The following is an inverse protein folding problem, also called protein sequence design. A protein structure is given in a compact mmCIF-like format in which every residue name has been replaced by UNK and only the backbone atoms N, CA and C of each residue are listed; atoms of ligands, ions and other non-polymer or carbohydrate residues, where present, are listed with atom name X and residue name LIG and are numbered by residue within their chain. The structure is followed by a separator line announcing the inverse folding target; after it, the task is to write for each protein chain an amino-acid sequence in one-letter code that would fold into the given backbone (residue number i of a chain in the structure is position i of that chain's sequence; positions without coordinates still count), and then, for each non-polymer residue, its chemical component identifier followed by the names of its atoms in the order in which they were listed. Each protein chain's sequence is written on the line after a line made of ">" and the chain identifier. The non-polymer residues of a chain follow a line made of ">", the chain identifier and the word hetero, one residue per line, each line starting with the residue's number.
data_IF_961665225951
#
_entry.id   IF_961665225951
#
_cell.length_a   1.000
_cell.length_b   1.000
_cell.length_c   1.000
_cell.angle_alpha   90.00
_cell.angle_beta   90.00
_cell.angle_gamma   90.00
#
_symmetry.space_group_name_H-M   'P 1'
#
loop_
_entity.id
_entity.type
_entity.pdbx_description
1 polymer ?
#
# COMPACT_ATOMS: atom_id res chain seq x y z
N UNK A 1 42.52 -47.67 3.36
CA UNK A 1 42.17 -46.56 4.52
C UNK A 1 41.02 -45.68 3.69
N UNK A 2 39.64 -46.13 3.88
CA UNK A 2 38.50 -44.84 3.86
C UNK A 2 38.42 -43.49 4.45
N UNK A 3 38.57 -42.80 3.88
CA UNK A 3 38.20 -41.31 4.32
C UNK A 3 36.64 -40.58 4.30
N UNK A 4 35.77 -41.56 4.66
CA UNK A 4 33.90 -40.74 5.09
C UNK A 4 34.31 -39.03 4.96
N UNK A 5 33.77 -38.77 4.07
CA UNK A 5 33.82 -37.14 4.46
C UNK A 5 31.99 -37.09 4.98
N UNK A 6 31.75 -37.52 6.34
CA UNK A 6 30.38 -37.31 6.51
C UNK A 6 30.36 -35.92 6.60
N UNK A 7 29.64 -35.01 6.13
CA UNK A 7 28.92 -33.62 6.60
C UNK A 7 27.68 -34.03 7.24
N UNK A 8 28.24 -33.61 8.52
CA UNK A 8 27.18 -33.45 9.64
C UNK A 8 26.64 -31.98 9.47
N UNK A 9 25.32 -32.54 8.72
CA UNK A 9 24.19 -31.77 9.32
C UNK A 9 23.65 -31.34 10.55
N UNK A 10 24.93 -30.12 10.51
CA UNK A 10 23.96 -29.37 12.12
C UNK A 10 22.38 -29.01 11.76
N UNK A 11 21.68 -29.36 13.21
CA UNK A 11 20.24 -29.70 13.38
C UNK A 11 19.08 -28.28 13.09
N UNK A 12 18.40 -27.98 13.16
CA UNK A 12 17.07 -27.42 13.48
C UNK A 12 17.37 -26.33 13.35
N UNK A 13 16.71 -25.25 12.48
CA UNK A 13 15.04 -24.47 12.38
C UNK A 13 14.84 -24.94 11.61
N UNK A 14 13.69 -25.77 11.32
CA UNK A 14 12.18 -25.92 10.52
C UNK A 14 11.31 -24.94 10.35
N UNK A 15 12.15 -23.64 10.19
CA UNK A 15 10.80 -22.50 9.62
C UNK A 15 10.50 -22.95 8.50
N UNK A 16 9.17 -23.06 8.62
CA UNK A 16 8.14 -23.40 8.08
C UNK A 16 8.20 -22.42 7.13
N UNK A 17 8.69 -22.38 5.49
CA UNK A 17 9.55 -21.18 4.95
C UNK A 17 8.21 -20.97 4.28
N UNK A 18 7.07 -20.08 4.71
CA UNK A 18 6.47 -19.68 3.32
C UNK A 18 6.51 -18.53 2.40
N UNK A 19 6.62 -18.38 1.48
CA UNK A 19 5.96 -17.97 0.31
C UNK A 19 6.55 -16.13 0.26
N UNK A 20 5.29 -15.84 1.10
CA UNK A 20 5.13 -14.58 1.68
C UNK A 20 6.00 -14.36 2.51
N UNK A 21 7.01 -14.83 3.40
CA UNK A 21 7.99 -14.33 4.84
C UNK A 21 9.16 -14.29 3.73
N UNK A 22 9.54 -14.88 2.42
CA UNK A 22 10.72 -14.78 1.53
C UNK A 22 10.52 -13.51 0.30
N UNK A 23 9.84 -13.30 0.60
CA UNK A 23 9.48 -12.40 -0.81
C UNK A 23 9.70 -11.19 -0.32
N UNK A 24 8.68 -10.98 1.06
CA UNK A 24 8.60 -9.47 1.75
C UNK A 24 9.21 -9.37 3.12
N UNK A 25 10.15 -10.43 3.41
CA UNK A 25 10.99 -10.24 4.64
C UNK A 25 10.17 -10.31 5.98
N UNK A 26 9.16 -11.27 5.87
CA UNK A 26 7.76 -11.21 7.10
C UNK A 26 8.31 -12.51 7.87
N UNK A 27 8.08 -12.12 8.93
CA UNK A 27 8.46 -13.64 10.23
C UNK A 27 7.35 -14.24 10.21
N UNK A 28 6.99 -15.53 9.73
CA UNK A 28 5.92 -16.42 10.09
C UNK A 28 6.06 -17.03 11.00
N UNK A 29 6.77 -17.22 12.11
CA UNK A 29 6.54 -17.30 12.80
C UNK A 29 6.58 -16.50 14.47
N UNK A 30 6.45 -15.23 13.84
CA UNK A 30 6.31 -13.95 14.78
C UNK A 30 4.77 -13.44 15.29
N UNK A 31 4.58 -13.73 16.36
CA UNK A 31 3.29 -13.17 17.44
C UNK A 31 3.57 -12.00 17.58
N UNK A 32 4.10 -11.62 17.07
CA UNK A 32 4.01 -9.49 17.20
C UNK A 32 2.56 -9.55 16.39
N UNK A 33 1.96 -8.33 17.16
CA UNK A 33 0.87 -7.95 16.59
C UNK A 33 1.83 -6.27 15.66
N UNK A 34 0.89 -6.80 14.55
CA UNK A 34 1.37 -5.36 13.87
C UNK A 34 -0.32 -4.62 13.06
N UNK A 35 0.21 -3.38 12.48
CA UNK A 35 -0.94 -2.69 11.94
C UNK A 35 -0.85 -3.36 10.35
N UNK A 36 -1.44 -3.26 9.93
CA UNK A 36 -1.41 -3.63 7.83
C UNK A 36 -3.03 -2.86 7.38
N UNK A 37 -2.30 -1.71 7.03
CA UNK A 37 -2.59 -1.31 5.92
C UNK A 37 -3.46 -1.84 4.20
N UNK A 38 -4.40 -2.04 3.93
CA UNK A 38 -4.50 -2.90 2.62
C UNK A 38 -5.39 -1.15 1.79
N UNK A 39 -4.27 -1.18 0.82
CA UNK A 39 -4.41 -0.11 -0.15
C UNK A 39 -5.76 -0.15 -1.12
N UNK A 40 -6.66 0.45 -1.47
CA UNK A 40 -8.39 0.67 -2.21
C UNK A 40 -9.04 -0.67 -1.19
N UNK A 41 -8.42 -0.86 -0.97
CA UNK A 41 -9.45 -2.08 0.29
C UNK A 41 -10.56 -1.53 0.25
N UNK A 42 -11.13 -0.35 0.09
CA UNK A 42 -12.10 -0.14 0.91
C UNK A 42 -12.57 0.78 2.57
N UNK A 43 -13.49 0.47 3.03
CA UNK A 43 -13.82 0.73 3.98
C UNK A 43 -13.12 -0.39 5.12
N UNK A 44 -12.15 -1.05 4.74
CA UNK A 44 -11.58 -2.21 6.06
C UNK A 44 -10.08 -1.55 5.67
N UNK A 45 -9.50 -0.58 5.39
CA UNK A 45 -8.53 -0.19 5.04
C UNK A 45 -7.46 -0.29 5.96
N UNK A 46 -7.83 -0.19 7.46
CA UNK A 46 -6.70 -0.89 8.31
C UNK A 46 -7.02 -2.21 9.68
N UNK A 47 -6.41 -2.77 9.52
CA UNK A 47 -6.07 -4.44 10.72
C UNK A 47 -5.36 -4.51 11.39
N UNK A 48 -5.52 -4.64 12.70
CA UNK A 48 -4.67 -5.55 13.92
C UNK A 48 -4.70 -6.83 13.39
N UNK A 49 -3.48 -7.46 12.79
CA UNK A 49 -2.96 -8.81 12.50
C UNK A 49 -1.63 -9.40 13.28
N UNK A 50 -1.37 -10.44 13.69
CA UNK A 50 -0.13 -10.56 13.24
C UNK A 50 1.05 -11.08 12.16
N UNK A 51 1.92 -10.57 12.16
CA UNK A 51 2.88 -10.46 11.05
C UNK A 51 2.83 -12.57 10.50
N UNK A 52 2.41 -13.08 11.40
CA UNK A 52 2.43 -14.76 10.93
C UNK A 52 0.76 -15.11 10.09
N UNK A 53 0.07 -14.01 10.78
CA UNK A 53 -1.53 -14.24 10.02
C UNK A 53 -1.41 -13.40 8.42
N UNK A 54 -0.30 -12.56 8.61
CA UNK A 54 -0.46 -11.79 7.22
C UNK A 54 0.71 -12.78 6.29
N UNK A 55 1.48 -13.59 6.35
CA UNK A 55 2.23 -13.90 6.31
C UNK A 55 1.10 -15.52 5.69
N UNK A 56 0.71 -16.22 6.53
CA UNK A 56 -0.88 -16.73 6.17
C UNK A 56 -1.34 -16.82 4.69
N UNK A 57 -2.12 -15.26 5.12
CA UNK A 57 -2.97 -14.95 4.65
C UNK A 57 -2.37 -14.52 2.97
N UNK A 58 -1.19 -13.93 2.63
CA UNK A 58 -0.64 -13.94 1.70
C UNK A 58 -0.42 -14.91 1.08
N UNK A 59 0.20 -16.06 1.15
CA UNK A 59 0.41 -17.04 0.82
C UNK A 59 -0.77 -18.16 0.30
N UNK A 60 -2.33 -18.11 0.35
CA UNK A 60 -3.33 -18.01 0.04
C UNK A 60 -3.25 -17.09 -1.10
N UNK A 61 -3.04 -15.80 -1.45
CA UNK A 61 -3.37 -15.19 -2.49
C UNK A 61 -2.75 -15.90 -3.53
N UNK A 62 -3.92 -16.46 -4.75
CA UNK A 62 -3.52 -16.77 -5.58
C UNK A 62 -2.58 -15.87 -7.11
N UNK A 63 -2.92 -14.26 -6.51
CA UNK A 63 -2.26 -13.01 -7.21
C UNK A 63 -1.05 -12.70 -6.77
N UNK A 64 -0.08 -13.48 -5.50
CA UNK A 64 0.70 -13.06 -4.65
C UNK A 64 1.91 -12.51 -5.52
N UNK A 65 1.77 -12.29 -6.67
CA UNK A 65 2.97 -12.29 -7.73
C UNK A 65 2.71 -10.63 -7.74
N UNK A 66 1.61 -10.02 -7.52
CA UNK A 66 1.28 -8.77 -7.99
C UNK A 66 1.00 -7.69 -6.72
N UNK A 67 1.06 -9.07 -5.58
CA UNK A 67 1.06 -8.14 -4.19
C UNK A 67 2.50 -7.59 -3.91
N UNK A 68 2.57 -6.33 -3.28
CA UNK A 68 3.28 -5.81 -2.59
C UNK A 68 3.14 -5.12 -1.07
N UNK A 69 4.64 -5.96 -0.12
CA UNK A 69 4.31 -5.41 1.24
C UNK A 69 5.39 -4.13 1.39
N UNK A 70 5.12 -3.01 1.73
CA UNK A 70 5.92 -2.10 2.45
C UNK A 70 6.10 -1.85 3.55
N UNK A 71 7.17 -1.67 4.31
CA UNK A 71 6.91 -1.18 5.82
C UNK A 71 7.01 0.23 5.95
N UNK A 72 6.22 0.96 6.87
CA UNK A 72 6.02 2.85 6.81
C UNK A 72 6.59 2.19 8.78
N UNK A 73 7.79 3.22 9.28
CA UNK A 73 7.72 3.12 10.71
C UNK A 73 6.52 4.35 11.03
N UNK A 74 6.15 4.17 12.34
CA UNK A 74 4.87 5.35 12.78
C UNK A 74 5.94 6.12 13.98
N UNK A 75 5.87 7.21 13.06
CA UNK A 75 6.04 8.60 14.30
C UNK A 75 5.89 8.60 15.44
N UNK A 76 6.58 8.12 16.47
CA UNK A 76 5.64 8.15 18.28
C UNK A 76 5.31 9.69 18.62
N UNK A 77 3.92 9.39 19.00
CA UNK A 77 2.98 10.51 18.80
C UNK A 77 2.37 11.19 18.05
N UNK A 78 2.28 10.47 17.10
CA UNK A 78 1.25 10.66 16.02
C UNK A 78 -0.15 9.74 16.14
N UNK A 79 -1.27 10.44 15.91
CA UNK A 79 -2.59 9.76 15.70
C UNK A 79 -2.77 9.61 14.82
N UNK A 80 -2.05 9.86 13.57
CA UNK A 80 -2.34 9.46 12.18
C UNK A 80 -1.44 9.66 11.60
N UNK A 81 -1.46 8.68 10.21
CA UNK A 81 -0.25 8.59 9.16
C UNK A 81 -0.39 8.52 7.85
N UNK A 82 0.16 9.43 6.71
CA UNK A 82 -0.22 9.48 5.50
C UNK A 82 0.66 8.40 5.03
N UNK A 83 -0.11 7.99 4.35
CA UNK A 83 0.23 6.76 3.02
C UNK A 83 0.75 7.58 1.76
N UNK A 84 1.90 7.41 1.36
CA UNK A 84 2.21 8.37 0.35
C UNK A 84 2.49 7.26 -0.86
N UNK A 85 2.78 8.20 -2.30
CA UNK A 85 2.74 7.50 -3.36
C UNK A 85 3.94 6.63 -3.18
N UNK A 86 5.38 7.02 -3.13
CA UNK A 86 6.22 6.33 -2.39
C UNK A 86 5.93 4.94 -1.75
N UNK A 87 5.55 4.98 -0.94
CA UNK A 87 5.20 3.69 -0.30
C UNK A 87 4.57 2.48 -0.82
N UNK A 88 3.75 2.96 -1.87
CA UNK A 88 3.52 1.65 -3.00
C UNK A 88 4.25 1.39 -4.08
N UNK A 89 5.69 2.06 -4.08
CA UNK A 89 6.58 1.48 -4.93
C UNK A 89 7.58 0.55 -4.67
N UNK A 90 8.53 -0.56 -5.25
CA UNK A 90 9.17 -0.97 -4.80
C UNK A 90 10.65 -0.29 -4.82
N UNK A 91 11.58 -0.33 -4.03
CA UNK A 91 13.09 0.44 -3.73
C UNK A 91 13.65 0.96 -5.35
N UNK A 92 13.63 -0.12 -6.08
CA UNK A 92 14.03 0.56 -7.39
C UNK A 92 12.97 1.51 -8.26
N UNK A 93 11.99 0.81 -7.75
CA UNK A 93 10.75 2.22 -8.91
C UNK A 93 10.99 3.38 -7.72
N UNK A 94 11.02 3.55 -6.67
CA UNK A 94 10.97 4.87 -5.96
C UNK A 94 12.55 5.50 -6.46
N UNK A 95 13.51 5.10 -6.71
CA UNK A 95 14.71 5.83 -7.05
C UNK A 95 14.58 6.15 -8.21
N UNK A 96 13.79 5.41 -9.18
CA UNK A 96 13.29 5.99 -10.84
C UNK A 96 12.59 6.76 -10.69
N UNK A 97 11.76 7.48 -10.42
CA UNK A 97 10.82 8.04 -9.79
C UNK A 97 11.08 9.04 -9.10
N UNK A 98 12.25 9.48 -8.08
CA UNK A 98 12.72 10.16 -7.11
C UNK A 98 12.43 11.18 -7.12
N UNK A 99 12.36 11.88 -8.28
CA UNK A 99 12.34 13.13 -9.05
C UNK A 99 10.88 14.00 -9.04
N UNK A 100 10.07 13.11 -9.45
CA UNK A 100 8.51 13.25 -9.58
C UNK A 100 8.12 13.94 -8.51
N UNK A 101 7.38 15.25 -8.66
CA UNK A 101 7.20 15.93 -7.34
C UNK A 101 5.78 15.12 -7.02
N UNK A 102 5.17 14.07 -7.68
CA UNK A 102 3.76 13.08 -7.14
C UNK A 102 4.26 12.03 -6.11
N UNK A 103 5.42 11.36 -6.09
CA UNK A 103 6.46 10.72 -5.35
C UNK A 103 5.55 11.27 -3.96
N UNK A 104 5.78 12.27 -3.49
CA UNK A 104 5.90 12.34 -1.65
C UNK A 104 4.08 12.56 -1.67
N UNK A 105 2.97 12.40 -2.55
CA UNK A 105 1.41 12.91 -2.86
C UNK A 105 0.83 12.35 -1.87
N UNK A 106 0.15 12.27 -0.78
CA UNK A 106 -0.15 11.17 0.38
C UNK A 106 -1.96 10.69 -0.62
N UNK A 107 -1.59 9.82 -1.23
CA UNK A 107 -2.53 8.79 -1.09
C UNK A 107 -3.84 8.40 0.01
N UNK A 108 -3.29 8.48 0.72
CA UNK A 108 -4.47 8.14 1.81
C UNK A 108 -3.85 8.47 3.49
N UNK A 109 -4.86 8.81 4.28
CA UNK A 109 -4.49 9.62 5.91
C UNK A 109 -5.31 8.37 6.83
N UNK A 110 -4.33 7.49 7.18
CA UNK A 110 -5.29 6.34 7.87
C UNK A 110 -4.99 7.04 9.55
N UNK A 111 -6.41 6.76 10.11
CA UNK A 111 -6.42 7.21 11.83
C UNK A 111 -5.49 6.13 12.84
N UNK A 112 -4.41 5.92 13.57
CA UNK A 112 -3.94 5.54 14.18
C UNK A 112 -4.92 4.96 15.01
N UNK A 113 -5.05 3.64 16.07
CA UNK A 113 -5.74 3.52 17.12
C UNK A 113 -5.37 4.35 18.14
N UNK A 114 -6.25 4.96 18.76
CA UNK A 114 -6.14 6.08 20.28
C UNK A 114 -5.53 4.82 21.22
N UNK A 115 -4.23 5.60 21.84
CA UNK A 115 -3.71 4.82 22.95
C UNK A 115 -4.79 4.46 24.15
N UNK A 116 -5.61 5.25 24.59
CA UNK A 116 -7.06 5.04 25.37
C UNK A 116 -7.65 3.61 25.08
N UNK A 117 -7.79 2.94 24.18
CA UNK A 117 -8.36 1.63 24.09
C UNK A 117 -7.05 0.40 23.70
N UNK A 118 -6.33 1.12 24.14
CA UNK A 118 -5.00 -0.15 23.75
C UNK A 118 -3.72 0.34 25.37
N UNK A 119 -3.98 -0.29 26.26
CA UNK A 119 -3.30 -0.63 27.92
C UNK A 119 -2.25 -1.21 27.07
N UNK A 120 -2.00 -1.61 26.07
CA UNK A 120 -0.99 -3.07 25.67
C UNK A 120 0.30 -2.31 24.60
N UNK A 121 -0.78 -1.08 23.76
CA UNK A 121 0.26 -0.42 22.84
C UNK A 121 1.69 0.39 23.91
N UNK A 122 1.63 0.72 24.88
CA UNK A 122 2.46 1.15 25.45
C UNK A 122 4.11 0.45 25.67
N UNK A 123 4.10 -0.66 25.08
CA UNK A 123 5.13 -1.62 25.05
C UNK A 123 5.07 -1.88 23.34
N UNK A 124 5.44 -1.04 22.62
CA UNK A 124 6.04 -0.61 21.92
C UNK A 124 5.61 -1.70 20.61
N UNK A 125 3.90 -2.18 20.54
CA UNK A 125 3.60 -3.24 20.02
C UNK A 125 3.45 -2.77 18.31
N UNK A 126 3.16 -1.71 17.83
CA UNK A 126 3.30 -1.54 16.50
C UNK A 126 4.62 -0.07 16.55
N UNK A 127 5.54 -0.53 16.04
CA UNK A 127 6.68 0.24 15.40
C UNK A 127 6.41 0.72 14.54
N UNK A 128 5.65 -0.35 13.32
CA UNK A 128 5.96 -0.28 11.76
C UNK A 128 4.40 -0.41 10.94
N UNK A 129 4.10 0.68 10.31
CA UNK A 129 2.58 0.06 9.61
C UNK A 129 3.30 -0.93 7.96
N UNK A 130 2.34 -2.11 7.87
CA UNK A 130 2.77 -2.77 7.00
C UNK A 130 1.34 -2.14 5.84
N UNK A 131 1.67 -2.08 4.77
CA UNK A 131 1.13 -1.29 3.34
C UNK A 131 1.01 -2.37 2.68
N UNK A 132 0.13 -3.26 2.39
CA UNK A 132 -0.41 -4.08 1.30
C UNK A 132 -1.09 -3.50 -0.13
N UNK A 133 -0.40 -3.62 -1.24
CA UNK A 133 -0.73 -2.99 -2.33
C UNK A 133 -0.84 -3.98 -3.11
N UNK A 134 -1.94 -3.88 -4.24
CA UNK A 134 -1.85 -4.77 -5.27
C UNK A 134 -1.42 -4.12 -6.25
N UNK A 135 -0.29 -4.27 -7.09
CA UNK A 135 0.26 -3.79 -8.23
C UNK A 135 -1.16 -4.39 -9.48
N UNK A 136 -1.54 -3.29 -10.18
CA UNK A 136 -2.36 -3.60 -11.33
C UNK A 136 -1.48 -4.16 -12.02
N UNK A 137 -2.46 -5.77 -12.25
CA UNK A 137 -2.04 -6.66 -13.61
C UNK A 137 -1.96 -5.94 -14.72
N UNK A 138 -1.04 -6.01 -15.43
CA UNK A 138 -1.12 -5.35 -16.91
C UNK A 138 -2.38 -6.58 -17.54
N UNK A 139 -3.93 -5.99 -17.35
CA UNK A 139 -4.89 -6.35 -18.39
C UNK A 139 -4.19 -5.22 -19.85
N UNK A 140 -3.81 -5.55 -20.58
CA UNK A 140 -3.44 -4.78 -21.66
C UNK A 140 -5.24 -4.68 -22.54
N UNK A 141 -6.30 -4.91 -22.16
CA UNK A 141 -6.91 -5.13 -23.15
C UNK A 141 -8.42 -3.73 -23.25
N UNK A 142 -8.21 -2.78 -22.19
CA UNK A 142 -9.32 -2.22 -21.09
C UNK A 142 -9.07 -0.97 -21.34
N UNK A 143 -8.15 -0.81 -22.54
CA UNK A 143 -7.88 0.85 -22.38
C UNK A 143 -7.28 1.46 -24.00
N UNK A 144 -7.11 0.46 -24.85
CA UNK A 144 -7.23 0.56 -26.36
C UNK A 144 -7.77 1.29 -27.17
N UNK A 145 -9.47 1.70 -26.20
CA UNK A 145 -10.56 1.75 -26.97
C UNK A 145 -11.48 2.91 -25.88
N UNK A 146 -10.69 3.43 -25.31
CA UNK A 146 -12.16 4.58 -24.01
C UNK A 146 -11.82 5.97 -24.57
N UNK A 147 -11.02 6.51 -25.72
CA UNK A 147 -10.97 7.84 -26.43
C UNK A 147 -12.60 7.29 -26.94
N UNK A 148 -13.55 8.00 -26.79
CA UNK A 148 -14.72 8.73 -27.41
C UNK A 148 -13.73 9.66 -28.26
N UNK A 149 -13.18 9.55 -29.53
CA UNK A 149 -13.09 10.61 -30.71
C UNK A 149 -14.31 11.81 -30.94
N UNK A 150 -15.15 11.73 -30.46
CA UNK A 150 -16.62 12.31 -30.36
C UNK A 150 -15.87 13.97 -29.66
N UNK A 151 -15.31 14.40 -29.43
CA UNK A 151 -14.87 15.84 -29.04
C UNK A 151 -15.91 16.94 -29.71
N UNK A 152 -17.63 16.15 -29.28
CA UNK A 152 -18.42 17.22 -29.02
C UNK A 152 -18.02 18.25 -28.47
N UNK A 153 -17.93 19.25 -29.39
CA UNK A 153 -17.88 20.67 -29.04
C UNK A 153 -19.05 21.32 -28.14
N UNK A 154 -18.54 21.72 -26.74
CA UNK A 154 -19.24 22.18 -25.59
C UNK A 154 -18.14 23.52 -25.69
N UNK A 155 -18.72 24.10 -26.21
CA UNK A 155 -18.44 26.07 -26.77
C UNK A 155 -18.99 25.91 -25.16
N UNK A 156 -18.09 26.94 -24.02
CA UNK A 156 -19.51 27.85 -22.99
C UNK A 156 -20.29 28.36 -23.77
N UNK A 157 -21.52 28.52 -23.17
CA UNK A 157 -22.60 29.28 -24.15
C UNK A 157 -22.21 30.32 -22.51
N UNK A 158 -21.92 31.17 -22.71
CA UNK A 158 -22.27 32.28 -21.88
C UNK A 158 -21.74 32.27 -20.19
N UNK A 159 -20.48 32.90 -19.78
CA UNK A 159 -20.43 33.02 -18.22
C UNK A 159 -21.30 33.96 -17.94
N UNK A 160 -21.32 35.42 -18.64
CA UNK A 160 -21.62 36.72 -18.19
C UNK A 160 -23.15 36.96 -18.74
N UNK A 161 -23.84 37.55 -18.36
CA UNK A 161 -25.29 38.08 -18.49
C UNK A 161 -24.90 39.27 -19.51
N UNK A 162 -25.19 39.43 -20.77
CA UNK A 162 -25.45 40.50 -20.96
C UNK A 162 -26.22 41.71 -20.86
N UNK A 163 -25.80 42.10 -20.25
CA UNK A 163 -26.48 43.64 -19.71
C UNK A 163 -26.87 44.85 -21.20
N UNK A 164 -28.30 44.35 -21.65
CA UNK A 164 -29.14 45.02 -23.09
C UNK A 164 -29.18 46.05 -22.03
N UNK A 165 -28.01 47.11 -22.90
CA UNK A 165 -28.62 48.15 -22.25
C UNK A 165 -30.25 49.10 -22.55
N UNK A 166 -30.39 49.71 -21.30
CA UNK A 166 -31.56 50.62 -21.61
C UNK A 166 -31.98 51.05 -23.04
N UNK A 167 -32.83 50.95 -23.72
CA UNK A 167 -33.58 51.88 -24.60
C UNK A 167 -33.71 53.84 -23.53
N UNK A 168 -32.82 54.60 -24.35
CA UNK A 168 -34.11 56.07 -24.02
C UNK A 168 -35.13 55.97 -25.14
N UNK A 169 -36.28 56.37 -24.74
CA UNK A 169 -37.34 56.95 -25.88
C UNK A 169 -36.87 58.21 -26.11
N UNK A 170 -37.17 58.10 -27.32
CA UNK A 170 -37.65 59.62 -28.19
C UNK A 170 -38.66 59.30 -28.55
#
# INVERSE_FOLDING_TARGET
>A
MEESMTFKSVSSHGTSSSKASSLFSLNADSKKSILVYRYRSGAKGLEVKTERDLCAELDQDPNLAFVRVARKPIPRGNSRLDILNEDLLSPSEREMYGEKPTLKASVANVGLPTMARWKHMILGSYEDLYIVSRLHTPSPESSKNNSPESSQHVSPAATFPNEALHAPNA
#
